data_IF_756382272971
#
_entry.id   IF_756382272971
#
_cell.length_a   1.000
_cell.length_b   1.000
_cell.length_c   1.000
_cell.angle_alpha   90.00
_cell.angle_beta   90.00
_cell.angle_gamma   90.00
#
_symmetry.space_group_name_H-M   'P 1'
#
loop_
_entity.id
_entity.type
_entity.pdbx_description
1 polymer ?
#
# COMPACT_ATOMS: atom_id res chain seq x y z
N UNK A 1 6.39 -10.95 -27.11
CA UNK A 1 6.25 -11.38 -27.90
C UNK A 1 4.58 -11.72 -27.88
N UNK A 2 3.55 -11.46 -28.31
CA UNK A 2 2.33 -12.34 -28.38
C UNK A 2 2.69 -13.99 -28.89
N UNK A 3 2.74 -14.95 -27.90
CA UNK A 3 2.26 -16.15 -28.24
C UNK A 3 1.04 -16.69 -28.89
N UNK A 4 1.16 -16.97 -30.60
CA UNK A 4 -0.12 -17.04 -30.77
C UNK A 4 0.05 -18.93 -30.53
N UNK A 5 -1.77 -18.62 -29.87
CA UNK A 5 -1.89 -20.13 -29.26
C UNK A 5 -2.68 -20.50 -30.50
N UNK A 6 -1.92 -21.99 -30.85
CA UNK A 6 -2.96 -22.27 -32.20
C UNK A 6 -3.95 -23.28 -31.74
N UNK A 7 -5.09 -23.20 -31.47
CA UNK A 7 -6.24 -23.92 -31.08
C UNK A 7 -6.09 -25.33 -32.05
N UNK A 8 -5.76 -26.43 -32.01
CA UNK A 8 -5.61 -27.46 -32.61
C UNK A 8 -7.23 -28.24 -32.47
N UNK A 9 -7.95 -28.26 -33.45
CA UNK A 9 -9.19 -28.88 -33.26
C UNK A 9 -8.98 -30.34 -33.98
N UNK A 10 -9.95 -31.01 -33.17
CA UNK A 10 -10.23 -32.70 -33.31
C UNK A 10 -11.84 -32.87 -34.14
N UNK A 11 -11.75 -34.06 -34.89
CA UNK A 11 -12.97 -34.38 -35.59
C UNK A 11 -12.90 -35.73 -36.15
N UNK A 12 -14.15 -36.40 -36.32
CA UNK A 12 -14.33 -37.04 -36.85
C UNK A 12 -14.51 -36.87 -38.26
N UNK A 13 -14.19 -37.61 -38.94
CA UNK A 13 -14.37 -37.94 -41.11
C UNK A 13 -14.54 -39.42 -40.93
N UNK A 14 -15.39 -39.15 -42.11
CA UNK A 14 -15.62 -40.60 -42.85
C UNK A 14 -15.06 -40.76 -44.35
N UNK A 15 -14.19 -41.79 -44.48
CA UNK A 15 -13.23 -41.64 -45.72
C UNK A 15 -13.60 -42.86 -46.12
N UNK A 16 -14.15 -42.86 -47.62
CA UNK A 16 -14.49 -43.80 -48.20
C UNK A 16 -13.73 -44.96 -48.39
N UNK A 17 -13.74 -46.03 -48.06
CA UNK A 17 -13.21 -47.31 -48.24
C UNK A 17 -13.16 -47.66 -50.08
N UNK A 18 -12.25 -48.79 -50.60
CA UNK A 18 -12.10 -49.42 -51.76
C UNK A 18 -13.67 -50.07 -52.07
N UNK A 19 -14.25 -50.77 -50.97
CA UNK A 19 -15.59 -51.25 -51.03
C UNK A 19 -16.50 -50.62 -51.52
N UNK A 20 -17.68 -51.14 -51.96
CA UNK A 20 -19.00 -50.22 -52.18
C UNK A 20 -19.70 -49.92 -50.72
N UNK A 21 -20.35 -49.06 -50.92
CA UNK A 21 -21.00 -48.56 -49.27
C UNK A 21 -20.10 -48.55 -48.16
N UNK A 22 -19.05 -48.33 -48.34
CA UNK A 22 -18.25 -48.56 -46.94
C UNK A 22 -17.35 -47.46 -46.92
N UNK A 23 -17.44 -46.78 -45.60
CA UNK A 23 -16.20 -45.73 -45.09
C UNK A 23 -16.11 -46.31 -43.58
N UNK A 24 -14.22 -45.40 -43.83
CA UNK A 24 -13.68 -45.58 -42.29
C UNK A 24 -14.00 -44.46 -41.31
N UNK A 25 -13.56 -44.33 -40.26
CA UNK A 25 -13.76 -43.72 -39.08
C UNK A 25 -12.10 -43.40 -39.13
N UNK A 26 -12.14 -41.80 -39.06
CA UNK A 26 -11.12 -41.33 -38.83
C UNK A 26 -10.92 -40.16 -37.86
N UNK A 27 -10.08 -40.19 -37.01
CA UNK A 27 -9.87 -39.41 -36.26
C UNK A 27 -9.02 -38.05 -36.81
N UNK A 28 -8.99 -36.65 -36.96
CA UNK A 28 -8.60 -35.86 -37.68
C UNK A 28 -8.21 -34.58 -36.67
N UNK A 29 -6.92 -34.32 -36.23
CA UNK A 29 -6.66 -33.40 -35.72
C UNK A 29 -6.07 -32.46 -36.78
N UNK A 30 -6.18 -30.54 -36.60
CA UNK A 30 -5.73 -29.52 -37.22
C UNK A 30 -6.10 -28.46 -36.53
N UNK A 31 -5.01 -27.33 -36.72
CA UNK A 31 -3.92 -27.43 -37.45
C UNK A 31 -2.82 -28.21 -35.85
N UNK A 32 -2.05 -28.87 -36.36
CA UNK A 32 -0.58 -29.50 -35.66
C UNK A 32 0.84 -28.70 -35.63
N UNK A 33 0.85 -28.36 -34.83
CA UNK A 33 1.90 -27.45 -34.73
C UNK A 33 3.76 -28.03 -34.05
N UNK A 34 5.09 -28.98 -35.04
CA UNK A 34 5.72 -30.55 -34.34
C UNK A 34 6.96 -28.87 -33.53
N UNK A 35 6.78 -27.95 -34.44
CA UNK A 35 8.02 -26.99 -34.26
C UNK A 35 6.84 -25.20 -33.89
N UNK A 36 7.46 -24.39 -33.32
CA UNK A 36 6.68 -23.03 -32.94
C UNK A 36 6.29 -22.15 -34.06
N UNK A 37 7.55 -22.30 -35.45
CA UNK A 37 7.10 -21.60 -36.60
C UNK A 37 7.08 -22.84 -37.84
N UNK A 38 6.71 -23.90 -37.65
CA UNK A 38 6.39 -24.65 -38.47
C UNK A 38 4.99 -24.39 -39.21
N UNK A 39 5.15 -25.02 -40.39
CA UNK A 39 3.73 -25.21 -41.42
C UNK A 39 2.70 -26.36 -40.70
N UNK A 40 1.55 -25.83 -40.58
CA UNK A 40 0.81 -26.99 -40.11
C UNK A 40 0.39 -27.55 -40.24
N UNK A 41 0.71 -29.03 -39.56
CA UNK A 41 -0.30 -30.24 -40.26
C UNK A 41 -1.14 -30.95 -40.08
N UNK A 42 -1.76 -31.83 -40.59
CA UNK A 42 -2.77 -32.67 -40.50
C UNK A 42 -2.84 -33.89 -40.02
N UNK A 43 -2.97 -34.81 -38.62
CA UNK A 43 -2.86 -35.46 -38.68
C UNK A 43 -3.76 -36.44 -38.46
N UNK A 44 -3.85 -37.93 -39.16
CA UNK A 44 -5.58 -38.74 -39.01
C UNK A 44 -4.59 -40.20 -38.63
N UNK A 45 -5.55 -40.51 -37.49
CA UNK A 45 -5.63 -41.44 -36.53
C UNK A 45 -6.76 -42.64 -37.56
N UNK A 46 -6.11 -43.55 -38.18
CA UNK A 46 -7.46 -44.77 -38.19
C UNK A 46 -7.83 -45.24 -37.26
N UNK A 47 -9.10 -45.33 -37.15
CA UNK A 47 -9.93 -45.72 -36.39
C UNK A 47 -10.43 -47.33 -35.99
N UNK A 48 -9.72 -47.90 -37.26
CA UNK A 48 -9.96 -49.93 -37.78
C UNK A 48 -11.50 -50.17 -37.37
N UNK A 49 -12.35 -49.03 -37.82
CA UNK A 49 -13.69 -49.44 -37.78
C UNK A 49 -14.10 -48.88 -39.08
N UNK A 50 -15.32 -49.50 -39.07
CA UNK A 50 -15.91 -49.51 -40.64
C UNK A 50 -17.44 -49.23 -40.25
N UNK A 51 -18.33 -48.06 -41.24
CA UNK A 51 -19.59 -47.84 -41.38
C UNK A 51 -20.26 -47.62 -42.57
N UNK A 52 -21.36 -48.16 -42.48
CA UNK A 52 -22.21 -48.92 -44.23
C UNK A 52 -23.14 -47.46 -44.44
N UNK A 53 -23.66 -47.52 -43.42
CA UNK A 53 -24.93 -46.82 -42.94
C UNK A 53 -25.23 -45.38 -42.60
N UNK A 54 -24.17 -44.08 -43.10
CA UNK A 54 -24.02 -43.08 -42.64
C UNK A 54 -25.38 -42.01 -43.21
N UNK A 55 -25.70 -41.53 -42.27
CA UNK A 55 -27.11 -40.75 -43.12
C UNK A 55 -26.17 -39.04 -43.54
N UNK A 56 -26.69 -38.64 -44.65
CA UNK A 56 -26.10 -37.59 -45.34
C UNK A 56 -26.78 -36.49 -45.23
N UNK A 57 -26.18 -35.30 -44.84
CA UNK A 57 -26.58 -33.99 -44.70
C UNK A 57 -26.78 -33.15 -46.77
N UNK A 58 -28.35 -33.30 -47.17
CA UNK A 58 -28.22 -32.84 -48.29
C UNK A 58 -27.88 -31.23 -48.54
N UNK A 59 -27.59 -30.53 -47.59
CA UNK A 59 -28.27 -29.38 -47.34
C UNK A 59 -26.74 -28.67 -47.07
N UNK A 60 -25.51 -29.41 -47.02
CA UNK A 60 -24.14 -29.47 -46.72
C UNK A 60 -23.30 -29.91 -47.94
N UNK A 61 -22.57 -29.43 -48.76
CA UNK A 61 -21.55 -29.96 -49.63
C UNK A 61 -19.99 -30.01 -49.35
N UNK A 62 -19.75 -31.02 -49.76
CA UNK A 62 -18.10 -30.57 -49.37
C UNK A 62 -17.60 -30.42 -50.72
N UNK A 63 -16.40 -29.65 -51.21
CA UNK A 63 -16.07 -29.44 -52.58
C UNK A 63 -14.74 -30.97 -52.90
N UNK A 64 -15.89 -31.27 -53.81
CA UNK A 64 -15.42 -32.82 -54.27
C UNK A 64 -13.83 -32.96 -54.12
N UNK A 65 -12.80 -34.32 -54.18
CA UNK A 65 -11.58 -34.64 -54.28
C UNK A 65 -11.65 -34.52 -56.03
N UNK A 66 -10.45 -34.99 -55.98
CA UNK A 66 -10.30 -35.33 -57.72
C UNK A 66 -11.46 -35.92 -58.51
N UNK A 67 -11.85 -35.04 -59.17
CA UNK A 67 -13.13 -35.58 -60.39
C UNK A 67 -13.94 -34.74 -59.94
N UNK A 68 -14.68 -33.47 -59.26
CA UNK A 68 -15.64 -32.80 -59.40
C UNK A 68 -16.53 -32.90 -59.28
N UNK A 69 -16.73 -34.29 -58.27
CA UNK A 69 -18.34 -34.43 -57.83
C UNK A 69 -18.48 -34.31 -56.49
N UNK A 70 -19.72 -33.58 -55.97
CA UNK A 70 -20.00 -32.63 -54.91
C UNK A 70 -20.63 -34.24 -54.30
N UNK A 71 -19.79 -33.93 -53.04
CA UNK A 71 -20.14 -35.09 -51.68
C UNK A 71 -20.90 -34.53 -50.71
N UNK A 72 -22.17 -34.74 -50.28
CA UNK A 72 -22.93 -34.83 -48.93
C UNK A 72 -21.94 -34.82 -47.69
N UNK A 73 -21.93 -33.80 -46.89
CA UNK A 73 -21.31 -33.74 -45.44
C UNK A 73 -22.30 -35.07 -44.57
N UNK A 74 -21.66 -35.44 -44.24
CA UNK A 74 -22.60 -36.85 -43.00
C UNK A 74 -23.32 -35.43 -42.04
N UNK A 75 -24.18 -36.21 -41.75
CA UNK A 75 -25.57 -35.71 -40.76
C UNK A 75 -25.03 -36.13 -39.50
N UNK A 76 -24.56 -34.82 -38.64
CA UNK A 76 -24.32 -34.85 -37.34
C UNK A 76 -25.55 -34.40 -36.51
N UNK A 77 -25.79 -35.38 -34.97
CA UNK A 77 -26.61 -34.45 -33.79
C UNK A 77 -26.21 -33.33 -33.35
N UNK A 78 -26.53 -33.38 -32.05
CA UNK A 78 -26.31 -31.67 -31.31
C UNK A 78 -25.29 -31.74 -30.27
N UNK A 79 -24.29 -32.71 -30.63
CA UNK A 79 -22.65 -33.21 -29.38
C UNK A 79 -22.31 -33.11 -31.01
N UNK A 80 -22.44 -33.26 -31.84
CA UNK A 80 -22.12 -33.44 -32.93
C UNK A 80 -21.34 -35.13 -33.83
N UNK A 81 -21.98 -35.95 -33.01
CA UNK A 81 -21.60 -37.17 -33.54
C UNK A 81 -22.26 -37.46 -35.03
N UNK A 82 -21.23 -38.07 -35.46
CA UNK A 82 -22.39 -38.78 -37.01
C UNK A 82 -23.10 -39.46 -37.17
N UNK A 83 -24.18 -39.40 -37.71
CA UNK A 83 -25.30 -40.24 -37.44
C UNK A 83 -25.24 -41.18 -38.32
N UNK A 84 -25.79 -42.29 -38.16
CA UNK A 84 -26.30 -43.48 -38.81
C UNK A 84 -27.28 -44.42 -38.62
N UNK A 85 -28.15 -44.77 -39.83
CA UNK A 85 -29.59 -45.96 -39.59
C UNK A 85 -29.22 -47.22 -38.78
N UNK A 86 -27.69 -48.08 -38.95
CA UNK A 86 -27.69 -49.33 -38.26
C UNK A 86 -27.22 -48.89 -37.03
N UNK A 87 -27.87 -49.50 -35.91
CA UNK A 87 -27.05 -49.21 -34.60
C UNK A 87 -25.83 -49.42 -34.22
N UNK A 88 -25.15 -50.65 -34.81
CA UNK A 88 -23.60 -50.87 -34.65
C UNK A 88 -23.01 -49.98 -35.76
N UNK A 89 -23.55 -49.52 -36.87
CA UNK A 89 -22.74 -48.24 -37.10
C UNK A 89 -22.66 -47.24 -36.38
N UNK A 90 -24.05 -47.01 -35.54
CA UNK A 90 -23.85 -45.80 -34.48
C UNK A 90 -23.19 -45.84 -33.31
N UNK A 91 -23.07 -46.77 -32.89
CA UNK A 91 -21.92 -47.17 -32.07
C UNK A 91 -20.71 -47.22 -32.06
N UNK A 92 -19.98 -47.68 -33.23
CA UNK A 92 -18.51 -47.34 -34.04
C UNK A 92 -18.49 -45.28 -34.21
N UNK A 93 -19.35 -45.18 -34.46
CA UNK A 93 -19.53 -43.56 -34.54
C UNK A 93 -19.48 -42.88 -33.03
N UNK A 94 -20.32 -43.31 -32.32
CA UNK A 94 -19.76 -42.78 -30.63
C UNK A 94 -18.52 -43.45 -30.04
N UNK A 95 -18.38 -44.40 -30.15
CA UNK A 95 -16.63 -45.02 -30.32
C UNK A 95 -15.65 -43.67 -30.78
N UNK A 96 -15.96 -43.52 -31.66
CA UNK A 96 -14.84 -42.49 -32.58
C UNK A 96 -14.78 -41.32 -32.19
N UNK A 97 -16.32 -40.58 -31.33
CA UNK A 97 -16.43 -39.48 -30.93
C UNK A 97 -15.71 -39.46 -29.30
N UNK A 98 -15.84 -40.26 -28.55
CA UNK A 98 -14.77 -40.76 -27.46
C UNK A 98 -13.67 -40.29 -27.57
N UNK A 99 -12.44 -41.11 -28.76
CA UNK A 99 -11.51 -40.79 -28.84
C UNK A 99 -11.22 -39.44 -29.47
N UNK A 100 -12.14 -38.78 -30.26
CA UNK A 100 -11.81 -37.46 -30.47
C UNK A 100 -11.80 -36.96 -29.60
N UNK A 101 -12.96 -36.54 -28.28
CA UNK A 101 -12.78 -36.22 -26.98
C UNK A 101 -11.73 -36.88 -26.05
N UNK A 102 -10.59 -37.63 -25.83
CA UNK A 102 -9.76 -37.79 -25.44
C UNK A 102 -8.20 -37.11 -26.26
N UNK A 103 -8.44 -37.25 -27.58
CA UNK A 103 -7.59 -36.18 -28.15
C UNK A 103 -7.84 -34.85 -27.66
N UNK A 104 -9.08 -34.60 -28.33
CA UNK A 104 -9.31 -33.00 -27.75
C UNK A 104 -8.45 -32.62 -26.65
N UNK A 105 -8.53 -33.25 -25.19
CA UNK A 105 -8.42 -33.04 -24.31
C UNK A 105 -6.86 -33.28 -23.82
N UNK A 106 -5.98 -34.18 -24.64
CA UNK A 106 -4.43 -34.17 -24.56
C UNK A 106 -3.98 -32.86 -25.19
N UNK A 107 -4.43 -32.14 -26.45
CA UNK A 107 -3.99 -30.73 -26.73
C UNK A 107 -4.38 -29.88 -26.01
N UNK A 108 -5.64 -29.92 -25.44
CA UNK A 108 -6.11 -28.22 -24.40
C UNK A 108 -4.91 -28.74 -23.44
N UNK A 109 -4.96 -30.08 -22.52
CA UNK A 109 -4.15 -30.22 -21.48
C UNK A 109 -2.57 -29.84 -21.74
N UNK A 110 -1.72 -30.09 -22.74
CA UNK A 110 -0.78 -29.79 -23.70
C UNK A 110 -0.41 -28.04 -23.48
N UNK A 111 -1.30 -27.49 -24.20
CA UNK A 111 -1.41 -26.11 -23.74
C UNK A 111 -1.16 -25.39 -22.43
N UNK A 112 -1.92 -25.72 -21.76
CA UNK A 112 -1.82 -25.51 -20.01
C UNK A 112 -1.08 -25.95 -19.66
N UNK A 113 -0.29 -26.63 -19.96
CA UNK A 113 1.09 -27.42 -19.13
C UNK A 113 1.98 -26.27 -19.24
N UNK A 114 2.31 -25.88 -20.67
CA UNK A 114 3.15 -25.09 -21.49
C UNK A 114 2.96 -23.96 -20.83
N UNK A 115 1.73 -23.13 -20.54
CA UNK A 115 1.79 -22.04 -19.51
C UNK A 115 2.35 -22.28 -18.44
N UNK A 116 2.00 -23.44 -17.83
CA UNK A 116 2.23 -23.30 -16.20
C UNK A 116 4.12 -23.37 -16.33
N UNK A 117 4.41 -24.29 -16.75
CA UNK A 117 6.03 -24.02 -17.36
C UNK A 117 6.67 -23.25 -17.13
N UNK A 118 5.75 -22.16 -18.13
CA UNK A 118 6.82 -20.72 -18.51
C UNK A 118 6.41 -19.71 -17.31
N UNK A 119 5.19 -19.76 -16.29
CA UNK A 119 4.55 -19.26 -15.65
C UNK A 119 5.81 -19.45 -14.22
N UNK A 120 6.12 -20.91 -14.00
CA UNK A 120 6.68 -20.98 -12.89
C UNK A 120 8.88 -21.17 -13.12
N UNK A 121 8.85 -20.55 -14.71
CA UNK A 121 10.19 -20.72 -15.06
C UNK A 121 10.54 -18.70 -15.01
N UNK A 122 9.58 -18.01 -14.61
CA UNK A 122 9.29 -16.76 -14.69
C UNK A 122 9.69 -16.72 -12.87
N UNK A 123 8.67 -17.05 -12.49
CA UNK A 123 8.60 -16.97 -10.88
C UNK A 123 10.11 -17.74 -10.41
N UNK A 124 10.93 -18.52 -11.03
CA UNK A 124 11.57 -18.73 -10.46
C UNK A 124 12.85 -17.99 -10.76
N UNK A 125 13.02 -17.27 -12.02
CA UNK A 125 13.75 -15.95 -12.76
C UNK A 125 13.54 -14.63 -11.47
N UNK A 126 12.66 -14.51 -10.85
CA UNK A 126 11.69 -13.47 -10.31
C UNK A 126 12.64 -13.80 -8.48
N UNK A 127 12.62 -14.67 -8.22
CA UNK A 127 12.79 -15.62 -7.15
C UNK A 127 14.11 -15.39 -6.93
N UNK A 128 15.07 -15.25 -7.67
CA UNK A 128 16.51 -15.05 -7.42
C UNK A 128 17.28 -13.49 -8.02
N UNK A 129 15.81 -12.27 -7.80
CA UNK A 129 16.39 -11.17 -7.73
C UNK A 129 17.08 -10.76 -6.60
N UNK A 130 17.42 -9.94 -6.19
CA UNK A 130 18.16 -8.85 -4.80
C UNK A 130 16.96 -8.38 -4.31
N UNK A 131 16.55 -8.68 -3.28
CA UNK A 131 15.32 -7.53 -2.74
C UNK A 131 15.76 -6.30 -2.10
N UNK A 132 17.04 -6.23 -1.57
CA UNK A 132 17.65 -4.96 -0.93
C UNK A 132 17.87 -3.99 -1.99
N UNK A 133 17.96 -4.30 -3.33
CA UNK A 133 18.11 -3.18 -4.74
C UNK A 133 16.59 -3.60 -5.01
N UNK A 134 15.56 -4.03 -4.77
CA UNK A 134 14.33 -4.03 -5.33
C UNK A 134 13.72 -2.79 -3.86
N UNK A 135 13.87 -2.44 -3.02
CA UNK A 135 13.75 -1.73 -1.67
C UNK A 135 14.54 -0.39 -2.21
N UNK A 136 15.48 -0.66 -2.76
CA UNK A 136 15.85 0.67 -3.49
C UNK A 136 15.08 1.09 -4.62
N UNK A 137 14.66 0.36 -5.91
CA UNK A 137 14.14 0.87 -7.00
C UNK A 137 12.41 1.16 -6.49
N UNK A 138 12.10 0.66 -5.38
CA UNK A 138 10.63 1.33 -4.78
C UNK A 138 10.83 2.47 -4.14
N UNK A 139 11.66 2.34 -3.39
CA UNK A 139 11.55 3.79 -2.79
C UNK A 139 12.22 4.99 -4.01
N UNK A 140 12.97 4.93 -4.77
CA UNK A 140 13.00 5.68 -6.06
C UNK A 140 12.02 6.09 -6.92
N UNK A 141 11.20 4.93 -7.40
CA UNK A 141 9.70 4.99 -8.01
C UNK A 141 8.66 5.54 -7.14
N UNK A 142 8.52 5.39 -6.03
CA UNK A 142 7.24 5.75 -5.62
C UNK A 142 7.55 7.47 -4.15
N UNK A 143 8.63 7.78 -3.94
CA UNK A 143 9.08 8.80 -3.07
C UNK A 143 10.38 9.77 -4.32
N UNK A 144 10.36 9.46 -4.97
CA UNK A 144 11.79 10.65 -5.95
C UNK A 144 11.11 11.76 -6.14
N UNK A 145 9.47 12.27 -5.82
CA UNK A 145 8.89 13.81 -5.67
C UNK A 145 8.63 13.19 -4.06
N UNK A 146 8.87 12.69 -3.20
CA UNK A 146 8.42 12.55 -2.06
C UNK A 146 8.60 13.68 -1.08
N UNK A 147 8.42 13.91 0.16
CA UNK A 147 9.37 14.62 1.31
C UNK A 147 10.67 13.76 1.62
N UNK A 148 11.56 14.92 1.88
CA UNK A 148 12.94 14.20 2.12
C UNK A 148 13.18 13.43 3.21
N UNK A 149 12.11 13.26 4.28
CA UNK A 149 11.98 13.10 5.32
C UNK A 149 11.51 11.64 5.04
N UNK A 150 10.63 11.09 3.91
CA UNK A 150 10.39 10.14 3.46
C UNK A 150 11.16 9.31 2.64
N UNK A 151 12.26 9.93 1.52
CA UNK A 151 13.20 9.21 1.06
C UNK A 151 14.45 9.01 2.26
N UNK A 152 14.88 9.65 3.10
CA UNK A 152 15.83 9.43 3.99
C UNK A 152 15.56 8.07 5.11
N UNK A 153 13.96 7.77 4.75
CA UNK A 153 14.15 7.06 5.62
C UNK A 153 13.86 5.55 5.11
N UNK A 154 13.41 5.49 3.92
CA UNK A 154 13.83 4.74 2.64
C UNK A 154 15.42 4.10 2.46
N UNK A 155 15.94 4.78 2.27
CA UNK A 155 17.45 4.69 2.06
C UNK A 155 17.94 4.44 3.68
N UNK A 156 17.65 4.72 4.97
CA UNK A 156 17.82 4.05 5.93
C UNK A 156 17.56 2.36 5.96
N UNK A 157 16.16 2.25 5.70
CA UNK A 157 16.22 0.84 5.51
C UNK A 157 16.88 -0.07 4.64
N UNK A 158 17.07 0.80 3.61
CA UNK A 158 17.96 0.10 2.66
C UNK A 158 19.18 -0.24 3.36
N UNK A 159 20.03 0.63 3.69
CA UNK A 159 21.57 0.61 4.47
C UNK A 159 21.57 -0.62 5.25
N UNK A 160 19.84 -0.37 6.18
CA UNK A 160 19.88 -1.36 7.72
C UNK A 160 19.63 -2.86 7.08
N UNK A 161 19.22 -3.09 6.13
CA UNK A 161 18.94 -4.63 5.35
C UNK A 161 20.74 -4.91 4.95
N UNK A 162 21.38 -4.15 4.46
CA UNK A 162 22.94 -4.56 4.04
C UNK A 162 23.46 -4.96 5.21
N UNK A 163 23.21 -4.28 6.32
CA UNK A 163 23.97 -4.36 7.44
C UNK A 163 23.44 -5.80 8.23
N UNK A 164 21.82 -6.01 8.29
CA UNK A 164 21.49 -7.87 8.49
C UNK A 164 22.09 -8.74 7.75
N UNK A 165 21.91 -8.30 6.35
CA UNK A 165 22.27 -9.53 5.32
C UNK A 165 23.93 -9.71 5.43
N UNK A 166 24.81 -8.75 6.19
CA UNK A 166 26.47 -8.71 6.08
C UNK A 166 26.66 -8.94 4.92
N UNK A 167 26.13 -8.28 4.13
CA UNK A 167 26.54 -8.39 2.56
C UNK A 167 25.41 -7.45 1.92
N UNK A 168 25.38 -7.49 0.75
CA UNK A 168 24.61 -6.51 -0.54
C UNK A 168 23.49 -7.36 -0.99
N UNK A 169 22.77 -8.55 -0.25
CA UNK A 169 22.17 -9.49 -1.63
C UNK A 169 21.64 -10.07 -0.59
N UNK A 170 19.62 -10.07 -0.50
CA UNK A 170 18.90 -11.08 0.11
C UNK A 170 17.97 -11.40 -0.98
N UNK A 171 18.30 -12.34 -1.66
CA UNK A 171 17.33 -13.32 -2.54
C UNK A 171 15.45 -13.43 -2.42
N UNK A 172 14.70 -13.25 -3.25
CA UNK A 172 13.50 -13.37 -2.87
C UNK A 172 13.13 -14.36 -2.42
N UNK A 173 13.80 -15.62 -3.07
CA UNK A 173 13.75 -17.07 -2.59
C UNK A 173 14.29 -17.20 -1.21
N UNK A 174 14.86 -15.71 -0.36
CA UNK A 174 15.22 -16.36 0.90
C UNK A 174 14.18 -15.94 2.17
N UNK A 175 13.01 -14.96 1.19
CA UNK A 175 12.37 -14.44 2.22
C UNK A 175 11.03 -15.06 2.59
N UNK A 176 10.99 -15.78 3.64
CA UNK A 176 9.92 -16.58 4.57
C UNK A 176 9.89 -16.01 5.96
N UNK A 177 8.54 -16.36 6.52
CA UNK A 177 8.80 -15.58 8.05
C UNK A 177 9.84 -15.72 9.00
N UNK A 178 10.59 -16.73 9.04
CA UNK A 178 11.75 -16.52 9.87
C UNK A 178 12.51 -15.23 9.55
N UNK A 179 13.33 -14.95 8.68
CA UNK A 179 14.07 -14.23 7.83
C UNK A 179 13.28 -12.46 8.21
N UNK A 180 12.11 -12.51 8.40
CA UNK A 180 11.31 -11.08 8.88
C UNK A 180 10.89 -11.03 9.97
N UNK A 181 10.85 -12.61 11.05
CA UNK A 181 10.93 -12.05 12.39
C UNK A 181 12.70 -11.83 12.83
N UNK A 182 13.81 -12.33 12.50
CA UNK A 182 14.86 -12.19 12.81
C UNK A 182 15.21 -11.21 12.43
N UNK A 183 15.16 -10.16 10.89
CA UNK A 183 15.12 -8.70 10.62
C UNK A 183 14.54 -8.09 11.55
N UNK A 184 13.06 -8.58 12.20
CA UNK A 184 12.43 -7.90 13.38
C UNK A 184 12.87 -7.69 14.86
N UNK A 185 13.66 -8.76 15.11
CA UNK A 185 14.05 -9.10 16.05
C UNK A 185 15.34 -7.74 16.21
N UNK A 186 16.44 -8.34 15.21
CA UNK A 186 17.92 -7.41 15.07
C UNK A 186 17.42 -5.88 14.93
N UNK A 187 16.33 -5.55 13.80
CA UNK A 187 16.09 -4.05 13.88
C UNK A 187 15.92 -2.99 15.35
N UNK A 188 15.87 -3.59 16.20
CA UNK A 188 15.62 -3.47 17.87
C UNK A 188 16.95 -2.38 18.29
N UNK A 189 17.48 -3.29 18.03
CA UNK A 189 18.82 -3.55 18.44
C UNK A 189 19.89 -2.77 18.08
N UNK A 190 19.45 -2.17 16.61
CA UNK A 190 20.53 -1.96 15.35
C UNK A 190 20.65 -0.41 15.74
N UNK A 191 22.40 -0.27 15.13
CA UNK A 191 22.90 1.32 15.42
C UNK A 191 22.19 2.36 14.68
N UNK A 192 22.53 3.11 15.69
CA UNK A 192 21.91 4.87 15.26
C UNK A 192 22.08 5.08 14.26
N UNK A 193 23.05 5.21 13.91
CA UNK A 193 24.49 5.40 12.26
C UNK A 193 24.52 6.90 12.06
N UNK A 194 24.91 7.38 11.64
CA UNK A 194 25.22 8.74 10.81
C UNK A 194 26.62 9.56 12.24
N UNK A 195 27.41 8.17 12.77
CA UNK A 195 28.47 8.75 13.82
C UNK A 195 27.58 8.87 15.18
N UNK A 196 26.40 8.48 15.32
CA UNK A 196 26.23 8.51 16.96
C UNK A 196 26.09 7.23 17.52
N UNK A 197 26.54 7.24 18.28
CA UNK A 197 26.42 6.16 19.57
C UNK A 197 25.22 5.46 20.13
N UNK A 198 25.22 4.50 20.27
CA UNK A 198 23.88 3.90 20.78
C UNK A 198 22.87 3.09 19.50
N UNK A 199 21.65 2.29 19.97
CA UNK A 199 21.12 1.81 19.61
C UNK A 199 19.74 2.60 18.89
N UNK A 200 18.67 2.47 17.54
CA UNK A 200 17.41 3.30 17.36
C UNK A 200 16.81 2.94 18.15
N UNK A 201 15.68 4.01 18.26
CA UNK A 201 14.49 3.64 19.12
C UNK A 201 13.60 2.84 19.33
N UNK A 202 12.91 1.86 19.42
CA UNK A 202 11.64 1.01 19.42
C UNK A 202 10.81 1.73 18.40
N UNK A 203 10.36 3.04 18.45
CA UNK A 203 9.39 3.50 17.48
C UNK A 203 10.32 3.78 16.35
N UNK A 204 11.22 4.45 16.38
CA UNK A 204 11.93 4.27 14.91
C UNK A 204 12.32 3.16 14.21
N UNK A 205 12.87 1.63 15.19
CA UNK A 205 12.65 0.36 14.42
C UNK A 205 10.86 0.14 14.38
N UNK A 206 9.95 0.34 14.85
CA UNK A 206 8.47 0.28 14.19
C UNK A 206 8.30 1.13 12.72
N UNK A 207 9.27 2.30 12.59
CA UNK A 207 8.64 2.89 11.28
C UNK A 207 9.71 2.07 10.38
N UNK A 208 10.89 1.70 10.71
CA UNK A 208 11.82 1.44 9.62
C UNK A 208 10.99 -0.37 9.03
N UNK A 209 10.62 -0.92 10.11
CA UNK A 209 9.75 -2.47 10.09
C UNK A 209 8.86 -2.05 9.17
N UNK A 210 7.88 -0.86 9.51
CA UNK A 210 7.04 -0.79 8.84
C UNK A 210 7.16 -0.46 6.94
N UNK A 211 8.12 0.07 6.59
CA UNK A 211 8.72 0.38 5.24
C UNK A 211 9.08 -0.64 4.85
N UNK A 212 9.72 -2.00 5.72
CA UNK A 212 10.06 -3.20 5.12
C UNK A 212 8.69 -3.57 4.98
N UNK A 213 8.12 -3.89 5.66
CA UNK A 213 6.39 -4.66 5.48
C UNK A 213 5.88 -3.93 4.07
N UNK A 214 5.77 -2.49 3.80
CA UNK A 214 5.73 -1.88 2.81
C UNK A 214 6.24 -2.29 1.11
N UNK A 215 7.54 -2.44 1.15
CA UNK A 215 8.52 -3.00 0.34
C UNK A 215 7.90 -4.56 0.06
N UNK A 216 8.22 -5.43 0.88
CA UNK A 216 7.47 -6.85 1.00
C UNK A 216 5.72 -6.83 0.73
N UNK A 217 5.12 -6.16 0.78
CA UNK A 217 3.63 -5.84 -0.12
C UNK A 217 3.52 -5.97 -1.44
N UNK A 218 4.67 -4.60 -1.86
CA UNK A 218 4.96 -4.23 -3.04
C UNK A 218 5.62 -4.98 -4.09
N UNK A 219 6.32 -5.78 -3.38
CA UNK A 219 6.96 -6.92 -4.02
C UNK A 219 6.02 -8.28 -4.43
N UNK A 220 4.80 -8.43 -3.24
CA UNK A 220 3.74 -9.42 -3.76
C UNK A 220 3.09 -8.53 -4.69
N UNK A 221 3.06 -7.24 -4.55
CA UNK A 221 1.63 -7.01 -6.04
C UNK A 221 2.49 -6.69 -7.71
N UNK A 222 3.84 -6.98 -7.05
CA UNK A 222 4.62 -6.70 -8.42
C UNK A 222 5.39 -8.84 -8.83
N UNK A 223 4.64 -9.22 -8.19
CA UNK A 223 4.74 -10.48 -8.51
C UNK A 223 6.39 -11.31 -8.00
N UNK A 224 6.93 -10.81 -7.27
CA UNK A 224 8.30 -11.13 -7.23
C UNK A 224 7.96 -12.66 -5.64
N UNK A 225 7.21 -12.07 -5.08
CA UNK A 225 6.37 -12.96 -3.96
C UNK A 225 5.01 -14.04 -3.95
N UNK A 226 4.95 -14.91 -4.30
CA UNK A 226 3.56 -15.41 -4.45
C UNK A 226 2.74 -15.47 -3.09
N UNK A 227 3.07 -14.86 -1.66
CA UNK A 227 2.50 -15.25 -0.71
C UNK A 227 2.69 -13.77 -0.35
N UNK A 228 1.57 -12.52 0.74
CA UNK A 228 1.97 -11.41 0.92
C UNK A 228 2.44 -11.50 2.39
N UNK A 229 3.83 -11.84 2.16
CA UNK A 229 4.07 -12.41 3.75
C UNK A 229 4.35 -10.74 4.89
N UNK A 230 4.06 -9.96 4.20
CA UNK A 230 3.84 -8.40 4.96
C UNK A 230 2.61 -8.48 5.50
N UNK A 231 1.59 -9.15 5.02
CA UNK A 231 0.20 -9.46 5.56
C UNK A 231 -0.01 -10.77 6.81
N UNK A 232 0.96 -11.65 6.92
CA UNK A 232 1.50 -12.40 8.11
C UNK A 232 2.30 -12.24 9.17
N UNK A 233 3.22 -10.88 9.29
CA UNK A 233 3.84 -10.56 10.18
C UNK A 233 3.43 -9.41 10.55
N UNK A 234 3.08 -9.45 12.26
CA UNK A 234 2.75 -7.96 13.32
C UNK A 234 3.98 -7.24 13.13
N UNK A 235 3.12 -6.08 12.93
CA UNK A 235 4.22 -4.80 13.34
C UNK A 235 4.92 -4.80 14.71
N UNK A 236 5.94 -3.88 15.06
CA UNK A 236 6.95 -3.82 16.04
C UNK A 236 5.52 -2.64 17.08
N UNK A 237 5.15 -3.30 17.95
CA UNK A 237 4.50 -2.35 19.45
C UNK A 237 5.34 -1.13 19.27
N UNK A 238 4.46 -0.25 18.96
CA UNK A 238 4.94 1.41 19.51
C UNK A 238 5.12 1.23 21.12
N UNK A 239 6.18 1.80 21.45
CA UNK A 239 6.10 2.77 22.71
C UNK A 239 5.01 4.11 23.19
N UNK A 240 4.59 4.31 24.08
CA UNK A 240 4.08 5.72 24.24
C UNK A 240 5.05 6.02 24.98
N UNK A 241 4.95 7.51 24.17
CA UNK A 241 6.02 8.56 24.82
C UNK A 241 5.36 9.95 25.43
N UNK A 242 5.65 10.19 26.81
CA UNK A 242 5.20 11.38 27.29
C UNK A 242 4.71 12.76 26.20
N UNK A 243 4.14 13.38 26.12
CA UNK A 243 4.23 14.34 25.31
C UNK A 243 4.09 15.61 26.11
N UNK A 244 5.82 16.31 26.21
CA UNK A 244 5.83 17.48 27.18
C UNK A 244 4.59 18.47 26.82
N UNK A 245 4.30 19.16 27.77
CA UNK A 245 3.05 20.49 27.43
C UNK A 245 3.94 21.41 28.91
N UNK A 246 3.69 22.71 28.47
CA UNK A 246 3.56 23.67 29.50
C UNK A 246 2.44 23.74 30.43
N UNK A 247 2.46 24.07 32.11
CA UNK A 247 1.35 24.74 32.25
C UNK A 247 1.18 26.26 32.27
N UNK A 248 -0.14 26.95 32.35
CA UNK A 248 -0.14 28.35 32.21
C UNK A 248 0.54 29.16 32.94
N UNK A 249 1.03 29.08 34.28
CA UNK A 249 2.05 29.38 34.77
C UNK A 249 3.52 29.63 33.96
N UNK A 250 4.21 28.04 33.80
CA UNK A 250 5.33 28.00 33.21
C UNK A 250 5.15 28.87 31.57
N UNK A 251 3.71 29.34 31.08
CA UNK A 251 4.09 30.00 30.03
C UNK A 251 3.77 31.41 29.76
N UNK A 252 3.32 31.88 31.26
CA UNK A 252 3.50 33.09 31.98
C UNK A 252 4.95 33.40 31.82
N UNK A 253 5.98 32.59 32.88
CA UNK A 253 7.20 32.67 33.26
C UNK A 253 8.05 32.80 32.00
N UNK A 254 7.90 32.25 31.34
CA UNK A 254 8.07 32.29 29.79
C UNK A 254 7.98 33.61 29.11
N UNK A 255 6.51 34.26 29.10
CA UNK A 255 6.78 35.29 28.33
C UNK A 255 7.32 36.40 29.17
N UNK A 256 7.08 36.42 30.13
CA UNK A 256 8.09 37.59 30.79
C UNK A 256 10.03 37.53 30.79
N UNK A 257 10.01 35.82 30.53
CA UNK A 257 12.03 36.01 30.53
C UNK A 257 12.43 35.94 29.26
N UNK A 258 13.74 37.24 29.26
CA UNK A 258 14.48 37.52 28.34
C UNK A 258 14.61 36.32 27.48
N UNK A 259 14.64 36.37 26.14
CA UNK A 259 15.14 35.60 24.85
C UNK A 259 16.27 35.97 24.18
N UNK A 260 17.43 35.31 23.64
CA UNK A 260 18.60 36.13 23.02
C UNK A 260 17.68 36.18 21.29
N UNK A 261 16.95 35.45 21.37
CA UNK A 261 16.59 35.77 19.97
C UNK A 261 14.87 36.00 20.20
N UNK A 262 14.20 37.15 19.76
CA UNK A 262 13.12 37.40 19.90
C UNK A 262 11.76 36.72 18.64
N UNK A 263 12.45 36.54 17.52
CA UNK A 263 11.84 35.79 17.02
C UNK A 263 11.33 34.71 17.47
N UNK A 264 12.27 33.79 17.74
CA UNK A 264 12.36 32.36 18.54
C UNK A 264 10.78 32.40 19.46
N UNK A 265 10.81 33.66 20.57
CA UNK A 265 10.27 34.02 21.64
C UNK A 265 8.76 33.88 21.35
N UNK A 266 8.75 34.90 19.85
CA UNK A 266 7.66 35.27 19.65
C UNK A 266 6.74 34.21 18.87
N UNK A 267 7.23 33.35 18.07
CA UNK A 267 6.55 32.05 17.46
C UNK A 267 6.52 30.93 18.28
N UNK A 268 7.44 30.91 19.25
CA UNK A 268 7.02 29.86 20.09
C UNK A 268 5.29 30.39 20.77
N UNK A 269 5.62 31.29 21.46
CA UNK A 269 4.35 32.04 21.99
C UNK A 269 3.11 31.47 21.37
N UNK A 270 3.23 32.32 20.13
CA UNK A 270 2.20 32.38 19.26
C UNK A 270 1.96 31.02 18.68
N UNK A 271 2.51 29.83 18.96
CA UNK A 271 2.79 28.33 18.45
C UNK A 271 1.18 27.77 19.80
N UNK A 272 2.22 28.62 20.87
CA UNK A 272 1.07 28.61 22.35
C UNK A 272 -0.01 28.77 21.95
N UNK A 273 -0.68 29.59 21.59
CA UNK A 273 -1.76 30.51 21.48
C UNK A 273 -2.53 29.86 19.90
N UNK A 274 -1.97 29.18 19.40
CA UNK A 274 -2.82 29.34 17.90
C UNK A 274 -2.56 27.44 17.62
N UNK A 275 -1.50 26.88 18.46
CA UNK A 275 -1.89 25.37 17.93
C UNK A 275 -0.62 25.45 16.50
N UNK A 276 -0.49 26.42 15.70
CA UNK A 276 0.26 26.24 14.73
C UNK A 276 1.70 25.66 14.85
N UNK A 277 1.88 24.43 13.65
CA UNK A 277 3.14 24.20 13.40
C UNK A 277 4.23 24.67 13.53
N UNK A 278 5.31 24.86 13.48
CA UNK A 278 7.11 25.48 13.04
C UNK A 278 6.87 25.97 12.03
N UNK A 279 6.71 24.80 10.64
CA UNK A 279 6.91 24.92 9.78
C UNK A 279 5.56 25.82 8.84
N UNK A 280 4.53 25.81 9.04
CA UNK A 280 3.23 26.87 9.09
C UNK A 280 3.82 28.30 9.74
N UNK A 281 4.37 28.58 10.74
CA UNK A 281 4.41 29.63 11.40
C UNK A 281 5.52 30.18 10.16
N UNK A 282 6.37 29.29 10.29
CA UNK A 282 7.89 30.10 9.13
C UNK A 282 7.33 30.41 7.88
N UNK A 283 6.08 30.18 7.67
CA UNK A 283 5.79 30.43 6.11
C UNK A 283 4.36 31.54 6.19
N UNK A 284 4.21 31.69 7.00
CA UNK A 284 2.25 32.72 7.39
C UNK A 284 3.26 33.96 7.01
N UNK A 285 2.23 34.41 6.17
CA UNK A 285 1.98 35.40 5.08
C UNK A 285 1.00 36.92 5.98
N UNK A 286 1.29 38.07 5.91
CA UNK A 286 0.56 38.74 6.20
C UNK A 286 -1.20 38.71 5.42
N UNK A 287 -0.90 38.05 4.21
CA UNK A 287 -2.36 38.12 3.36
C UNK A 287 -3.07 36.94 3.96
N UNK A 288 -2.55 35.93 4.83
CA UNK A 288 -3.05 35.05 5.69
C UNK A 288 -3.93 35.58 7.21
N UNK A 289 -3.16 36.70 7.41
CA UNK A 289 -3.75 36.70 9.20
C UNK A 289 -4.86 38.20 8.75
N UNK A 290 -5.67 38.15 8.56
CA UNK A 290 -7.08 38.91 8.84
C UNK A 290 -8.11 39.28 9.85
N UNK A 291 -8.34 40.92 10.19
CA UNK A 291 -8.78 41.37 11.16
C UNK A 291 -10.34 42.19 10.20
N UNK A 292 -11.15 41.33 10.35
CA UNK A 292 -12.84 41.76 10.38
C UNK A 292 -13.41 41.63 11.51
N UNK A 293 -14.19 42.87 11.49
CA UNK A 293 -14.81 43.21 12.86
C UNK A 293 -14.78 42.99 14.14
N UNK A 294 -13.19 43.64 14.55
CA UNK A 294 -12.64 43.00 15.63
C UNK A 294 -12.39 41.86 16.09
N UNK A 295 -12.14 40.64 14.69
CA UNK A 295 -11.91 39.12 15.12
C UNK A 295 -10.84 39.05 13.84
N UNK A 296 -10.39 38.36 15.28
CA UNK A 296 -8.51 37.99 14.14
C UNK A 296 -8.63 36.77 13.69
N UNK A 297 -8.16 36.28 12.33
CA UNK A 297 -8.47 34.93 11.86
C UNK A 297 -7.26 34.90 11.09
N UNK A 298 -6.70 33.55 10.59
CA UNK A 298 -5.59 33.02 10.08
C UNK A 298 -6.31 32.13 8.86
N UNK A 299 -6.03 32.74 8.21
CA UNK A 299 -6.60 31.89 6.62
C UNK A 299 -5.36 31.49 5.91
N UNK A 300 -5.19 30.22 5.90
CA UNK A 300 -3.60 29.51 5.16
C UNK A 300 -3.44 28.49 5.07
N UNK A 301 -3.03 27.57 3.62
CA UNK A 301 -2.57 25.97 3.49
C UNK A 301 -1.81 25.66 4.37
N UNK A 302 -1.97 24.61 5.28
CA UNK A 302 -0.97 23.81 6.22
C UNK A 302 -0.19 22.89 5.05
N UNK A 303 1.37 23.26 5.24
CA UNK A 303 2.47 22.72 5.38
C UNK A 303 2.21 21.41 4.68
N UNK A 304 1.88 20.32 5.59
CA UNK A 304 2.28 19.05 5.61
C UNK A 304 1.01 18.50 5.62
N UNK A 305 -0.79 18.54 5.35
CA UNK A 305 -1.33 18.21 5.02
C UNK A 305 -2.46 18.66 3.63
N UNK A 306 -1.90 20.25 3.58
CA UNK A 306 -2.25 20.98 2.28
C UNK A 306 -3.76 21.08 2.17
N UNK A 307 -3.83 21.12 3.88
CA UNK A 307 -5.83 21.60 3.98
C UNK A 307 -5.42 22.94 4.14
N UNK A 308 -6.73 23.96 3.73
CA UNK A 308 -7.22 25.33 3.81
C UNK A 308 -7.60 25.02 4.80
N UNK A 309 -7.10 26.06 6.10
CA UNK A 309 -7.64 26.32 7.37
C UNK A 309 -7.98 27.93 7.64
N UNK A 310 -9.49 27.42 7.97
CA UNK A 310 -10.29 28.93 8.69
C UNK A 310 -9.66 28.63 10.20
N UNK A 311 -9.10 29.80 10.89
CA UNK A 311 -8.87 29.65 12.24
C UNK A 311 -9.09 30.69 12.79
N UNK A 312 -10.03 31.20 13.89
CA UNK A 312 -9.87 32.01 14.28
C UNK A 312 -8.56 32.17 15.67
N UNK A 313 -8.63 33.62 15.46
CA UNK A 313 -7.34 33.61 16.89
C UNK A 313 -7.15 34.66 17.71
N UNK A 314 -7.06 34.58 19.19
CA UNK A 314 -6.83 35.67 20.39
C UNK A 314 -6.58 36.77 19.79
N UNK A 315 -6.43 38.14 20.33
CA UNK A 315 -5.84 39.25 20.34
C UNK A 315 -4.44 39.27 20.74
N UNK A 316 -4.29 38.47 21.53
CA UNK A 316 -2.81 38.51 22.28
C UNK A 316 -2.29 37.77 20.88
N UNK A 317 -2.51 36.47 20.44
CA UNK A 317 -1.86 35.67 19.55
C UNK A 317 -1.62 36.87 18.26
N UNK A 318 -2.81 37.88 17.83
CA UNK A 318 -2.65 38.52 17.00
C UNK A 318 -1.50 39.80 17.45
N UNK A 319 -1.28 40.21 18.77
CA UNK A 319 -0.29 41.26 18.97
C UNK A 319 1.36 40.10 19.00
N UNK A 320 1.55 39.18 19.20
CA UNK A 320 2.35 38.74 18.53
C UNK A 320 2.90 38.38 17.37
N UNK A 321 1.81 38.93 16.06
CA UNK A 321 2.27 39.11 14.60
C UNK A 321 3.51 40.44 15.02
N UNK A 322 2.98 41.40 15.50
CA UNK A 322 3.32 42.68 15.65
C UNK A 322 3.02 43.73 14.70
N UNK A 323 3.69 44.41 14.14
CA UNK A 323 2.78 45.38 13.28
C UNK A 323 2.70 45.03 12.12
N UNK A 324 1.41 45.54 10.92
CA UNK A 324 1.51 45.13 10.29
C UNK A 324 2.31 44.99 8.72
N UNK A 325 2.61 44.59 7.84
CA UNK A 325 3.45 45.11 6.94
C UNK A 325 2.71 44.18 5.38
N UNK A 326 3.58 44.39 4.11
CA UNK A 326 3.06 44.42 2.90
C UNK A 326 2.49 42.80 3.23
N UNK A 327 1.27 42.44 2.72
CA UNK A 327 0.36 41.13 2.27
C UNK A 327 1.49 40.31 1.85
N UNK A 328 2.49 40.05 0.97
CA UNK A 328 3.52 39.26 0.36
C UNK A 328 4.57 39.22 1.70
N UNK A 329 4.54 39.71 2.51
CA UNK A 329 5.67 39.52 3.75
C UNK A 329 5.46 38.71 4.37
N UNK A 330 6.14 37.68 5.21
CA UNK A 330 6.37 36.80 6.01
C UNK A 330 6.25 37.02 7.87
N UNK A 331 4.96 37.20 8.43
CA UNK A 331 4.55 37.79 9.54
C UNK A 331 5.86 37.16 10.83
N UNK A 332 6.51 36.40 10.38
CA UNK A 332 7.96 36.21 11.37
C UNK A 332 9.18 35.49 10.60
N UNK A 333 9.39 36.93 10.06
CA UNK A 333 10.68 36.61 8.75
C UNK A 333 11.61 36.58 9.63
N UNK A 334 12.67 35.70 8.95
CA UNK A 334 13.65 35.20 10.03
C UNK A 334 13.68 34.63 11.16
N UNK A 335 12.20 33.30 10.92
CA UNK A 335 12.56 32.50 11.93
C UNK A 335 13.45 31.60 11.58
N UNK A 336 14.32 30.62 12.12
CA UNK A 336 15.30 29.76 11.79
C UNK A 336 14.63 28.86 11.58
N UNK A 337 15.16 27.51 10.57
CA UNK A 337 14.86 26.39 10.74
C UNK A 337 14.85 25.31 11.67
N UNK A 338 13.87 24.35 12.06
CA UNK A 338 14.21 23.73 13.19
C UNK A 338 15.45 23.05 13.75
N UNK A 339 16.31 23.09 13.03
CA UNK A 339 17.68 22.77 13.15
C UNK A 339 18.51 23.66 14.12
N UNK A 340 18.19 24.93 13.78
CA UNK A 340 19.33 25.89 14.74
C UNK A 340 18.26 26.33 15.92
N UNK A 341 17.02 26.06 15.78
CA UNK A 341 16.12 26.70 16.94
C UNK A 341 16.50 25.89 18.33
N UNK A 342 17.22 24.65 18.14
CA UNK A 342 16.99 23.71 19.60
C UNK A 342 17.91 24.50 20.66
N UNK A 343 18.71 24.88 20.03
CA UNK A 343 20.05 25.22 21.03
C UNK A 343 19.57 26.76 22.19
N UNK A 344 19.21 28.01 21.33
CA UNK A 344 18.59 29.11 21.54
C UNK A 344 17.32 28.76 22.66
N UNK A 345 16.35 28.27 21.92
CA UNK A 345 15.39 27.67 22.84
C UNK A 345 15.30 27.02 23.97
N UNK A 346 16.03 26.04 24.08
CA UNK A 346 16.69 25.66 25.26
C UNK A 346 17.01 26.55 26.25
N UNK A 347 18.24 27.45 25.73
CA UNK A 347 18.73 28.70 26.81
C UNK A 347 17.71 29.42 27.36
N UNK A 348 16.45 29.78 26.42
CA UNK A 348 15.39 30.44 27.00
C UNK A 348 14.92 29.26 28.08
N UNK A 349 14.08 28.76 28.04
CA UNK A 349 13.74 27.64 28.66
C UNK A 349 14.07 27.50 29.78
N UNK A 350 15.34 27.54 30.33
CA UNK A 350 16.52 26.98 31.38
C UNK A 350 16.25 28.32 31.62
N UNK A 351 16.74 29.72 31.11
CA UNK A 351 16.16 30.93 32.44
C UNK A 351 15.14 31.17 32.93
N UNK A 352 13.96 30.36 32.18
CA UNK A 352 12.98 30.53 32.72
C UNK A 352 12.61 29.58 33.98
N UNK A 353 13.40 28.35 34.35
CA UNK A 353 13.54 27.64 35.30
C UNK A 353 13.27 26.24 35.03
N UNK A 354 13.20 25.89 33.53
CA UNK A 354 12.16 24.43 33.21
C UNK A 354 13.47 24.16 32.84
N UNK A 355 13.47 22.83 33.78
CA UNK A 355 14.60 21.95 33.76
C UNK A 355 14.35 20.66 32.67
N UNK A 356 12.92 20.48 32.50
CA UNK A 356 12.09 19.27 31.45
C UNK A 356 12.64 19.71 29.77
N UNK A 357 12.66 18.57 29.06
CA UNK A 357 13.21 19.10 27.75
C UNK A 357 11.67 19.14 26.86
N UNK A 358 11.67 20.88 26.69
CA UNK A 358 11.02 21.46 25.84
C UNK A 358 10.80 21.67 24.54
N UNK A 359 10.43 21.40 23.34
CA UNK A 359 11.02 21.99 22.24
C UNK A 359 9.78 22.51 21.55
N UNK A 360 10.00 22.80 20.41
CA UNK A 360 9.58 23.99 19.83
C UNK A 360 7.62 23.51 19.35
N UNK A 361 7.79 22.16 19.19
CA UNK A 361 6.47 21.38 19.16
C UNK A 361 5.74 21.18 20.66
N UNK A 362 6.42 21.40 21.68
CA UNK A 362 5.75 21.37 23.03
C UNK A 362 4.89 22.69 23.02
N UNK A 363 4.74 23.97 22.27
CA UNK A 363 4.20 24.64 22.08
C UNK A 363 2.58 24.33 21.62
N UNK A 364 2.73 23.64 20.95
CA UNK A 364 1.35 23.34 20.13
C UNK A 364 0.92 22.00 20.74
N UNK A 365 1.64 21.38 21.66
CA UNK A 365 1.13 20.54 22.57
C UNK A 365 0.30 21.20 23.88
N UNK A 366 1.21 21.99 24.36
CA UNK A 366 0.76 23.48 25.40
C UNK A 366 -0.89 23.55 25.11
N UNK A 367 -0.58 24.45 23.63
CA UNK A 367 -2.18 24.75 23.21
C UNK A 367 -2.85 23.74 23.05
N UNK A 368 -2.93 22.52 22.90
CA UNK A 368 -3.87 21.23 22.79
C UNK A 368 -4.56 20.99 24.27
N UNK A 369 -3.70 20.97 25.19
CA UNK A 369 -3.45 20.23 26.56
C UNK A 369 -4.56 21.57 27.39
N UNK A 370 -4.05 22.65 26.96
CA UNK A 370 -4.38 23.80 27.64
C UNK A 370 -5.94 24.07 27.36
N UNK A 371 -6.34 23.74 25.60
CA UNK A 371 -7.78 24.23 25.78
C UNK A 371 -8.65 23.02 26.03
N UNK A 372 -8.11 21.66 26.07
CA UNK A 372 -9.30 20.76 26.78
C UNK A 372 -9.12 20.74 28.20
N UNK A 373 -8.08 21.27 28.68
CA UNK A 373 -8.21 21.70 30.40
C UNK A 373 -9.17 22.66 30.49
N UNK A 374 -9.45 23.49 29.44
CA UNK A 374 -10.18 24.70 29.87
C UNK A 374 -11.73 24.20 29.29
N UNK A 375 -11.69 23.06 29.27
CA UNK A 375 -13.58 22.87 28.68
C UNK A 375 -13.58 22.15 26.76
N UNK A 376 -12.71 22.94 26.14
CA UNK A 376 -12.87 22.85 24.68
C UNK A 376 -12.81 21.89 24.45
N UNK A 377 -14.07 21.37 23.81
CA UNK A 377 -14.19 19.49 23.33
C UNK A 377 -13.29 18.87 22.17
N UNK A 378 -13.05 17.66 22.22
CA UNK A 378 -11.59 17.29 21.47
C UNK A 378 -11.34 17.43 20.23
N UNK A 379 -13.27 17.43 19.51
CA UNK A 379 -13.32 17.34 18.11
C UNK A 379 -13.10 19.27 18.04
N UNK A 380 -13.61 20.04 18.35
CA UNK A 380 -13.22 21.06 18.16
C UNK A 380 -11.61 21.94 18.05
N UNK A 381 -10.74 20.67 19.20
CA UNK A 381 -9.17 20.85 19.60
C UNK A 381 -8.72 20.46 17.88
N UNK A 382 -9.32 19.08 18.01
CA UNK A 382 -8.75 18.54 17.08
C UNK A 382 -9.22 19.53 15.25
N UNK A 383 -9.94 20.17 15.27
CA UNK A 383 -10.26 20.92 13.96
C UNK A 383 -8.99 22.04 14.07
N UNK A 384 -9.08 22.65 14.84
CA UNK A 384 -8.12 23.88 15.49
C UNK A 384 -6.84 23.67 15.40
N UNK A 385 -6.54 21.96 15.16
CA UNK A 385 -5.39 21.46 15.24
C UNK A 385 -5.12 21.27 13.69
N UNK A 386 -5.62 20.80 12.71
CA UNK A 386 -6.09 20.76 11.18
C UNK A 386 -5.20 19.44 11.64
N UNK A 387 -5.65 17.79 12.57
CA UNK A 387 -5.89 16.57 12.51
C UNK A 387 -6.94 15.96 11.25
N UNK A 388 -6.34 15.02 10.92
CA UNK A 388 -7.08 14.59 9.88
C UNK A 388 -8.09 13.27 10.74
N UNK A 389 -7.35 13.38 11.71
CA UNK A 389 -7.80 11.90 12.67
C UNK A 389 -8.21 12.43 14.07
N UNK A 390 -9.12 12.59 14.89
CA UNK A 390 -9.00 12.74 16.60
C UNK A 390 -8.36 11.78 17.46
N UNK A 391 -8.02 10.56 16.87
CA UNK A 391 -6.86 9.91 17.71
C UNK A 391 -5.83 10.53 17.84
N UNK A 392 -5.49 11.20 16.87
CA UNK A 392 -4.03 12.03 16.98
C UNK A 392 -4.34 13.09 18.08
N UNK A 393 -5.51 13.68 18.71
CA UNK A 393 -5.87 14.76 19.43
C UNK A 393 -5.97 13.82 20.58
N UNK A 394 -6.47 12.54 20.51
CA UNK A 394 -7.24 11.78 22.27
C UNK A 394 -5.53 11.57 23.44
N UNK A 395 -4.33 11.93 22.71
CA UNK A 395 -2.90 11.58 23.66
C UNK A 395 -3.09 12.66 24.39
N UNK A 396 -3.68 13.83 24.44
CA UNK A 396 -3.91 14.75 25.17
C UNK A 396 -4.83 15.10 26.32
N UNK A 397 -5.80 14.16 26.00
CA UNK A 397 -7.25 14.25 26.73
C UNK A 397 -6.18 13.12 27.79
N UNK A 398 -5.59 12.25 27.89
CA UNK A 398 -4.73 10.91 28.67
C UNK A 398 -4.32 12.09 30.07
N UNK A 399 -3.79 13.25 29.51
CA UNK A 399 -3.27 14.14 30.62
C UNK A 399 -4.37 14.68 31.45
N UNK A 400 -5.05 15.39 31.70
CA UNK A 400 -6.14 15.53 32.25
C UNK A 400 -6.58 15.02 33.39
N UNK A 401 -6.01 14.95 34.47
CA UNK A 401 -6.49 14.25 35.83
C UNK A 401 -7.63 15.08 36.23
N UNK A 402 -8.01 16.74 36.19
CA UNK A 402 -8.30 17.62 37.17
C UNK A 402 -10.03 17.45 36.27
N UNK A 403 -10.25 17.04 35.27
CA UNK A 403 -11.56 16.48 34.40
C UNK A 403 -11.97 14.92 34.75
N UNK A 404 -10.80 14.00 34.93
CA UNK A 404 -11.36 12.69 36.20
C UNK A 404 -12.22 13.27 37.13
N UNK A 405 -11.36 13.88 37.59
CA UNK A 405 -11.67 14.06 38.92
C UNK A 405 -13.26 14.73 39.30
N UNK A 406 -13.15 15.93 38.38
CA UNK A 406 -14.60 16.66 38.11
C UNK A 406 -15.88 15.60 37.58
N UNK A 407 -15.49 14.39 36.82
CA UNK A 407 -16.42 13.95 36.12
C UNK A 407 -16.58 12.70 37.36
N UNK A 408 -15.89 12.03 38.23
CA UNK A 408 -15.80 11.24 39.57
C UNK A 408 -16.53 12.00 39.92
N UNK A 409 -16.72 12.83 40.60
CA UNK A 409 -17.87 13.96 41.91
C UNK A 409 -19.05 14.52 40.93
N UNK A 410 -18.76 14.04 39.60
CA UNK A 410 -20.12 14.95 39.15
C UNK A 410 -21.39 13.92 39.38
N UNK A 411 -21.57 12.99 39.94
CA UNK A 411 -22.72 11.81 40.51
C UNK A 411 -22.52 11.56 41.45
N UNK A 412 -23.51 12.82 42.23
CA UNK A 412 -23.39 12.70 44.33
C UNK A 412 -25.21 12.17 44.08
N UNK A 413 -25.00 11.07 45.42
CA UNK A 413 -26.06 10.46 45.59
C UNK A 413 -26.18 10.40 47.10
N UNK A 414 -27.15 10.89 47.49
CA UNK A 414 -27.73 10.83 48.92
C UNK A 414 -27.90 9.38 49.80
N UNK A 415 -26.25 9.26 50.14
CA UNK A 415 -26.49 7.77 51.07
C UNK A 415 -26.53 8.06 52.15
N UNK A 416 -27.35 7.55 53.09
CA UNK A 416 -27.58 7.47 54.46
C UNK A 416 -26.51 7.18 55.20
N UNK A 417 -25.83 7.83 55.79
CA UNK A 417 -23.95 7.62 56.59
C UNK A 417 -24.31 6.23 57.45
N UNK A 418 -25.97 5.90 58.03
CA UNK A 418 -26.18 4.60 58.47
C UNK A 418 -25.85 3.37 57.88
N UNK A 419 -26.12 3.26 56.54
CA UNK A 419 -25.72 2.27 55.83
C UNK A 419 -24.63 1.86 55.30
N UNK A 420 -23.35 2.28 55.66
CA UNK A 420 -22.07 2.33 55.25
C UNK A 420 -21.36 1.94 56.24
N UNK A 421 -21.80 1.28 57.55
CA UNK A 421 -21.18 0.29 58.22
C UNK A 421 -21.23 -1.04 58.07
#
# INVERSE_FOLDING_TARGET
>A
MRRTFHNTKVSVKLRKSCYANEWYLVVESYPVYEKANGKPKRIRENINRVVTTPLWDKSKTTRGGAGGKEAYMPKRDVNGVIQCKSAVDQRACLYADKIREARQREYDNAALYTDMEAAQAEQNERSKCNFIEYVKYVSDKRHGNGSKSIIINWKRVYELLKLFAKGDSILFSEIDLRLIEDFKQWIITAPQGGGKSGTISQNTAATYFSIFKAALHQAFIDGYLTIDMAAKSKNIQEQESRREFLTTEELNTLASTPCDNPIIKRAALFSALTGLRHCDIQKLKWSEVQKINNTYRLNFTQKKTKGVEYMPMSEQAYKLCGERKDPHLLVFAGLPAPAWISKPLKRWIEAAGITRKITFHCFRHTYATLQLAHGTDIYTVSKMLGHTNVKTTQIYAKVIDEKKEKAANAIQINLNENELE
#
